data_IF_576198211751
#
_entry.id   IF_576198211751
#
_cell.length_a   1.000
_cell.length_b   1.000
_cell.length_c   1.000
_cell.angle_alpha   90.00
_cell.angle_beta   90.00
_cell.angle_gamma   90.00
#
_symmetry.space_group_name_H-M   'P 1'
#
loop_
_entity.id
_entity.type
_entity.pdbx_description
1 polymer ?
#
# COMPACT_ATOMS: atom_id res chain seq x y z
N UNK A 1 5.18 8.81 22.05
CA UNK A 1 5.89 9.33 20.67
C UNK A 1 4.64 8.22 20.06
N UNK A 2 4.03 9.38 19.12
CA UNK A 2 3.05 9.07 18.39
C UNK A 2 2.77 8.08 17.39
N UNK A 3 4.28 8.01 17.00
CA UNK A 3 4.15 6.69 15.20
C UNK A 3 4.73 5.43 16.09
N UNK A 4 4.66 5.23 17.34
CA UNK A 4 3.98 3.61 17.75
C UNK A 4 2.88 2.67 17.40
N UNK A 5 2.27 3.85 16.74
CA UNK A 5 0.29 3.51 16.96
C UNK A 5 0.08 3.49 15.15
N UNK A 6 1.22 4.20 14.63
CA UNK A 6 1.22 4.57 13.33
C UNK A 6 1.74 3.37 12.69
N UNK A 7 0.96 2.42 11.37
CA UNK A 7 1.26 1.60 10.07
C UNK A 7 2.66 2.35 9.55
N UNK A 8 3.69 2.62 9.85
CA UNK A 8 4.91 3.16 9.37
C UNK A 8 5.48 2.70 7.85
N UNK A 9 4.75 3.29 7.00
CA UNK A 9 5.35 2.79 5.84
C UNK A 9 7.09 3.47 5.29
N UNK A 10 8.08 3.31 4.09
CA UNK A 10 8.54 3.85 3.65
C UNK A 10 8.59 5.20 3.15
N UNK A 11 7.44 5.26 2.48
CA UNK A 11 7.01 5.99 1.20
C UNK A 11 5.71 6.10 1.65
N UNK A 12 5.35 7.55 1.07
CA UNK A 12 3.92 7.80 1.04
C UNK A 12 3.14 6.88 0.04
N UNK A 13 1.69 6.30 0.28
CA UNK A 13 0.98 5.59 -0.47
C UNK A 13 -0.41 6.16 -0.73
N UNK A 14 -0.15 6.60 -2.42
CA UNK A 14 -1.32 7.22 -2.78
C UNK A 14 -1.23 6.46 -4.63
N UNK A 15 -2.26 7.42 -5.24
CA UNK A 15 -2.25 6.80 -6.72
C UNK A 15 -2.68 8.11 -7.08
N UNK A 16 -2.65 8.15 -8.89
CA UNK A 16 -2.77 9.30 -9.53
C UNK A 16 -3.73 8.01 -10.64
N UNK A 17 -4.92 8.84 -10.48
CA UNK A 17 -6.11 8.80 -11.56
C UNK A 17 -6.37 9.38 -12.48
N UNK A 18 -6.41 8.99 -13.87
CA UNK A 18 -6.50 9.78 -14.98
C UNK A 18 -8.17 9.31 -15.91
N UNK A 19 -8.97 10.34 -16.10
CA UNK A 19 -9.72 9.77 -16.76
C UNK A 19 -9.59 10.63 -18.18
N UNK A 20 -9.69 9.65 -18.96
CA UNK A 20 -9.53 10.73 -20.66
C UNK A 20 -11.34 10.06 -21.32
N UNK A 21 -11.84 10.73 -21.59
CA UNK A 21 -13.07 10.54 -22.04
C UNK A 21 -12.80 10.48 -23.73
N UNK A 22 -11.75 11.30 -24.29
CA UNK A 22 -11.97 11.59 -25.61
C UNK A 22 -10.91 9.78 -25.71
N UNK A 23 -10.22 9.10 -25.39
CA UNK A 23 -9.95 7.96 -25.94
C UNK A 23 -10.06 6.85 -24.87
N UNK A 24 -11.40 7.41 -24.22
CA UNK A 24 -11.95 6.06 -23.68
C UNK A 24 -11.60 5.43 -22.62
N UNK A 25 -10.86 5.53 -22.00
CA UNK A 25 -9.76 4.98 -20.79
C UNK A 25 -10.11 5.96 -19.35
N UNK A 26 -10.34 4.77 -18.21
CA UNK A 26 -9.29 5.12 -16.64
C UNK A 26 -8.02 4.75 -17.12
N UNK A 27 -7.24 4.96 -15.87
CA UNK A 27 -6.29 4.84 -15.30
C UNK A 27 -5.89 4.86 -14.43
N UNK A 28 -5.23 4.25 -13.66
CA UNK A 28 -4.32 4.45 -12.28
C UNK A 28 -3.36 4.14 -12.13
N UNK A 29 -2.46 4.82 -11.55
CA UNK A 29 -1.42 4.31 -11.13
C UNK A 29 -0.94 4.77 -9.64
N UNK A 30 -0.45 3.23 -9.57
CA UNK A 30 -0.21 2.92 -7.36
C UNK A 30 0.84 3.16 -7.37
N UNK A 31 1.46 3.75 -5.93
CA UNK A 31 2.61 3.43 -5.63
C UNK A 31 2.37 2.15 -4.21
N UNK A 32 3.62 1.53 -4.15
CA UNK A 32 3.99 0.74 -3.48
C UNK A 32 5.06 1.07 -2.34
N UNK A 33 4.57 0.29 -0.83
CA UNK A 33 5.78 1.00 -0.28
C UNK A 33 6.04 -0.27 1.28
N UNK A 34 7.09 -0.25 1.08
CA UNK A 34 7.49 -1.30 2.23
C UNK A 34 7.24 -1.08 3.94
N UNK A 35 6.96 -2.02 4.45
CA UNK A 35 6.12 -1.61 5.97
C UNK A 35 8.15 -1.36 6.57
N UNK A 36 8.24 0.01 7.67
CA UNK A 36 9.37 -0.34 8.29
C UNK A 36 8.96 -0.11 9.87
N UNK A 37 7.66 -0.36 9.98
CA UNK A 37 7.95 -0.48 11.70
C UNK A 37 8.70 -1.74 12.21
N UNK A 38 8.65 -1.45 13.57
CA UNK A 38 8.64 -2.98 14.60
C UNK A 38 7.91 -3.81 13.79
N UNK A 39 8.25 -5.42 13.18
CA UNK A 39 7.40 -6.32 13.00
C UNK A 39 6.36 -6.64 13.97
N UNK A 40 5.51 -7.48 13.85
CA UNK A 40 4.26 -7.80 14.64
C UNK A 40 5.02 -8.56 15.39
N UNK A 41 5.77 -9.32 15.58
CA UNK A 41 6.42 -10.72 16.21
C UNK A 41 7.32 -9.83 17.23
N UNK A 42 8.01 -8.73 17.20
CA UNK A 42 8.19 -7.64 18.02
C UNK A 42 7.79 -7.32 18.98
N UNK A 43 6.84 -7.30 19.29
CA UNK A 43 5.84 -6.72 19.62
C UNK A 43 4.09 -8.09 20.77
N UNK A 44 4.97 -8.96 20.42
CA UNK A 44 4.64 -9.84 20.91
C UNK A 44 3.13 -11.25 20.81
N UNK A 45 3.42 -10.86 19.86
CA UNK A 45 2.58 -11.46 18.76
C UNK A 45 3.11 -12.61 17.96
N UNK A 46 2.45 -13.94 17.48
CA UNK A 46 3.16 -15.05 17.44
C UNK A 46 3.83 -14.52 15.39
N UNK A 47 4.63 -14.88 14.61
CA UNK A 47 5.43 -14.96 13.33
C UNK A 47 4.07 -15.37 12.21
N UNK A 48 3.36 -16.81 12.70
CA UNK A 48 2.15 -17.47 11.95
C UNK A 48 0.95 -16.52 11.88
N UNK A 49 1.01 -15.54 12.85
CA UNK A 49 -0.38 -15.11 12.91
C UNK A 49 -0.17 -13.62 11.81
N UNK A 50 1.00 -13.40 11.78
CA UNK A 50 0.83 -11.98 10.53
C UNK A 50 1.95 -12.04 9.47
N UNK A 51 1.26 -12.81 8.25
CA UNK A 51 2.22 -13.18 7.30
C UNK A 51 2.44 -11.85 6.48
N UNK A 52 3.93 -11.47 6.86
CA UNK A 52 4.85 -10.76 6.44
C UNK A 52 5.02 -10.62 5.11
N UNK A 53 4.83 -11.12 4.25
CA UNK A 53 5.33 -11.88 2.70
C UNK A 53 4.41 -10.66 2.25
N UNK A 54 3.32 -11.29 2.81
CA UNK A 54 2.04 -10.60 1.96
C UNK A 54 1.57 -8.94 2.43
N UNK A 55 2.31 -8.53 3.38
CA UNK A 55 2.25 -6.98 3.61
C UNK A 55 2.79 -6.01 2.71
N UNK A 56 2.62 -5.83 1.48
CA UNK A 56 2.56 -4.96 0.66
C UNK A 56 1.52 -4.18 0.39
N UNK A 57 2.11 -2.67 1.15
CA UNK A 57 0.68 -2.12 1.49
C UNK A 57 0.92 -0.81 -0.11
N UNK A 58 0.05 -0.75 -0.86
CA UNK A 58 0.16 -0.41 -2.36
C UNK A 58 -1.34 -0.27 -3.15
N UNK A 59 -1.37 0.56 -3.69
CA UNK A 59 -2.41 0.95 -4.65
C UNK A 59 -1.86 0.28 -6.24
N UNK A 60 -2.41 -0.92 -6.50
CA UNK A 60 -2.09 -1.53 -7.78
C UNK A 60 -2.47 -1.00 -9.19
N UNK A 61 -1.81 -0.75 -10.03
CA UNK A 61 -1.71 -0.07 -11.28
C UNK A 61 -3.46 -0.88 -11.94
N UNK A 62 -3.93 0.11 -12.60
CA UNK A 62 -4.84 -0.51 -13.10
C UNK A 62 -5.33 -0.03 -14.26
N UNK A 63 -6.08 -0.60 -15.74
CA UNK A 63 -6.55 0.68 -16.81
C UNK A 63 -7.70 -0.06 -17.60
N UNK A 64 -8.71 0.72 -17.37
CA UNK A 64 -10.04 0.47 -18.09
C UNK A 64 -10.46 0.92 -19.33
N UNK A 65 -11.49 0.72 -20.03
CA UNK A 65 -12.47 1.55 -20.70
C UNK A 65 -13.14 1.84 -20.16
N UNK A 66 -13.91 3.02 -20.47
CA UNK A 66 -14.45 3.77 -20.07
C UNK A 66 -15.62 4.12 -21.03
#
# INVERSE_FOLDING_TARGET
PYIKYTVPYRNSIFALATIDPGRGFLKIEGKRSEFVGPAPWELGETKDYWDAKTLTAGVADWKMPI
#
